data_IF_869816565235
#
_entry.id   IF_869816565235
#
_cell.length_a   1.000
_cell.length_b   1.000
_cell.length_c   1.000
_cell.angle_alpha   90.00
_cell.angle_beta   90.00
_cell.angle_gamma   90.00
#
_symmetry.space_group_name_H-M   'P 1'
#
loop_
_entity.id
_entity.type
_entity.pdbx_description
1 polymer ?
#
# COMPACT_ATOMS: atom_id res chain seq x y z
N UNK A 1 -15.10 8.52 -2.71
CA UNK A 1 -14.64 7.09 -2.96
C UNK A 1 -13.64 7.11 -2.30
N UNK A 2 -13.48 5.48 -1.71
CA UNK A 2 -12.22 5.32 -1.08
C UNK A 2 -11.72 4.37 -2.41
N UNK A 3 -10.77 4.14 -2.69
CA UNK A 3 -9.46 3.45 -3.23
C UNK A 3 -8.69 2.54 -2.60
N UNK A 4 -9.33 1.38 -2.98
CA UNK A 4 -8.23 -0.03 -2.37
C UNK A 4 -7.09 -0.07 -2.79
N UNK A 5 -6.28 -0.05 -1.63
CA UNK A 5 -4.43 -0.06 -2.72
C UNK A 5 -3.81 -0.84 -2.09
N UNK A 6 -2.89 -2.06 -2.96
CA UNK A 6 -2.22 -2.67 -2.18
C UNK A 6 -0.73 -2.29 -2.28
N UNK A 7 0.31 -2.38 -1.44
CA UNK A 7 1.58 -1.64 -1.38
C UNK A 7 2.69 -2.95 -1.14
N UNK A 8 3.57 -3.25 -1.76
CA UNK A 8 4.60 -4.12 -1.26
C UNK A 8 5.75 -3.71 -1.46
N UNK A 9 6.44 -4.08 0.20
CA UNK A 9 7.50 -3.83 0.21
C UNK A 9 8.57 -4.86 0.61
N UNK A 10 9.54 -4.57 0.34
CA UNK A 10 10.54 -5.77 1.26
C UNK A 10 11.18 -5.77 2.41
N UNK A 11 11.79 -6.34 3.06
CA UNK A 11 12.17 -6.58 4.79
C UNK A 11 12.71 -4.98 4.84
N UNK A 12 13.01 -4.00 4.23
CA UNK A 12 14.03 -3.11 4.19
C UNK A 12 13.19 -1.79 3.79
N UNK A 13 12.06 -2.05 3.86
CA UNK A 13 11.11 -0.93 3.51
C UNK A 13 11.04 -0.16 2.72
N UNK A 14 11.60 -0.86 1.45
CA UNK A 14 11.98 0.04 -0.05
C UNK A 14 10.43 -1.09 -0.21
N UNK A 15 9.60 -0.09 -1.34
CA UNK A 15 8.56 -0.36 -2.47
C UNK A 15 8.97 -0.64 -3.40
N UNK A 16 8.36 -2.00 -3.57
CA UNK A 16 8.87 -2.97 -4.34
C UNK A 16 7.63 -2.89 -5.53
N UNK A 17 6.72 -2.70 -5.37
CA UNK A 17 5.28 -2.84 -6.49
C UNK A 17 3.76 -2.22 -5.77
N UNK A 18 3.31 -1.49 -6.29
CA UNK A 18 1.85 -0.83 -6.06
C UNK A 18 0.81 -0.52 -6.85
N UNK A 19 -0.31 -1.24 -6.44
CA UNK A 19 -1.54 -1.69 -6.91
C UNK A 19 -3.08 -0.46 -6.66
N UNK A 20 -3.73 0.51 -7.13
CA UNK A 20 -3.44 0.73 -9.00
C UNK A 20 -1.97 1.60 -8.58
N UNK A 21 -1.61 1.86 -9.88
CA UNK A 21 -0.48 2.36 -10.37
C UNK A 21 -0.77 3.78 -10.48
N UNK A 22 -1.95 4.05 -10.69
CA UNK A 22 -2.25 5.41 -11.14
C UNK A 22 -2.90 6.43 -10.02
N UNK A 23 -2.35 6.07 -8.93
CA UNK A 23 -2.56 6.42 -7.26
C UNK A 23 -0.80 7.17 -7.17
N UNK A 24 -1.30 8.50 -6.55
CA UNK A 24 -0.43 9.64 -6.27
C UNK A 24 0.43 8.86 -5.18
N UNK A 25 1.53 8.69 -4.88
CA UNK A 25 2.76 8.29 -4.43
C UNK A 25 2.81 8.88 -2.65
N UNK A 26 1.90 10.07 -3.08
CA UNK A 26 2.34 10.84 -1.38
C UNK A 26 0.60 10.64 -0.76
N UNK A 27 -0.18 10.18 -1.20
CA UNK A 27 -1.67 9.62 -1.37
C UNK A 27 -1.25 7.94 -0.33
N UNK A 28 -0.38 7.21 -0.84
CA UNK A 28 0.53 6.51 -0.45
C UNK A 28 0.00 6.41 1.58
N UNK A 29 0.55 7.09 1.56
CA UNK A 29 1.00 7.77 2.90
C UNK A 29 -0.21 8.15 3.93
N UNK A 30 -1.13 8.35 2.90
CA UNK A 30 -2.59 8.45 3.65
C UNK A 30 -3.13 7.12 3.95
N UNK A 31 -2.70 6.26 3.75
CA UNK A 31 -3.96 4.12 3.67
C UNK A 31 -4.32 4.69 5.53
N UNK A 32 -5.37 4.29 5.19
CA UNK A 32 -6.07 3.72 6.44
C UNK A 32 -7.00 2.51 6.12
N UNK A 33 -7.03 1.82 7.12
CA UNK A 33 -7.56 0.33 7.76
C UNK A 33 -6.92 -0.04 6.66
N UNK A 34 -5.43 -0.58 7.36
CA UNK A 34 -4.38 -0.83 6.97
C UNK A 34 -4.54 -2.55 7.37
N UNK A 35 -4.35 -3.82 6.70
CA UNK A 35 -4.26 -5.09 6.46
C UNK A 35 -2.54 -5.20 6.13
N UNK A 36 -1.96 -5.89 7.30
CA UNK A 36 -0.53 -6.14 6.64
C UNK A 36 0.27 -7.64 6.84
N UNK A 37 -0.02 -8.59 5.65
CA UNK A 37 0.77 -9.53 5.56
C UNK A 37 2.23 -9.76 5.37
N UNK A 38 2.70 -10.05 6.13
CA UNK A 38 4.45 -10.58 6.63
C UNK A 38 4.56 -12.16 5.81
N UNK A 39 5.54 -12.32 4.65
CA UNK A 39 6.18 -13.71 4.49
C UNK A 39 7.05 -14.29 5.03
N UNK A 40 7.84 -13.14 5.75
CA UNK A 40 9.39 -13.50 5.79
C UNK A 40 10.29 -13.13 4.56
N UNK A 41 9.85 -12.82 3.61
CA UNK A 41 10.21 -12.19 2.52
C UNK A 41 9.83 -10.95 1.55
N UNK A 42 8.35 -10.58 1.89
CA UNK A 42 7.74 -9.48 1.24
C UNK A 42 6.97 -9.32 2.80
N UNK A 43 6.33 -7.53 2.88
CA UNK A 43 5.62 -7.08 3.16
C UNK A 43 4.14 -6.71 2.58
N UNK A 44 3.42 -7.60 2.09
CA UNK A 44 1.87 -6.62 1.76
C UNK A 44 1.27 -5.76 2.99
N UNK A 45 0.82 -4.20 2.06
CA UNK A 45 -0.25 -3.69 3.17
C UNK A 45 -0.88 -3.35 2.01
N UNK A 46 -2.25 -3.97 2.41
CA UNK A 46 -3.14 -3.58 1.74
C UNK A 46 -4.51 -2.22 2.56
N UNK A 47 -4.79 -1.01 2.05
CA UNK A 47 -5.60 -0.52 2.79
C UNK A 47 -6.39 0.09 1.90
N UNK A 48 -7.08 1.27 2.19
CA UNK A 48 -7.91 2.54 1.45
C UNK A 48 -7.24 3.58 1.50
N UNK A 49 -7.76 4.47 0.37
CA UNK A 49 -7.07 5.74 0.41
C UNK A 49 -9.02 6.64 0.32
N UNK A 50 -8.72 7.70 0.44
CA UNK A 50 -9.57 8.44 0.47
C UNK A 50 -9.68 9.46 -0.62
N UNK A 51 -10.44 9.27 -2.08
CA UNK A 51 -10.16 10.39 -2.80
C UNK A 51 -10.82 11.48 -3.04
N UNK A 52 -10.51 12.17 -1.97
CA UNK A 52 -11.37 13.41 -1.36
C UNK A 52 -10.48 14.69 -1.94
#
# INVERSE_FOLDING_TARGET
MATEVIVIFNKNGDILDFSPRDIDLNKLLEIKDKEVYDDGELIRVRGKIDNK
#
